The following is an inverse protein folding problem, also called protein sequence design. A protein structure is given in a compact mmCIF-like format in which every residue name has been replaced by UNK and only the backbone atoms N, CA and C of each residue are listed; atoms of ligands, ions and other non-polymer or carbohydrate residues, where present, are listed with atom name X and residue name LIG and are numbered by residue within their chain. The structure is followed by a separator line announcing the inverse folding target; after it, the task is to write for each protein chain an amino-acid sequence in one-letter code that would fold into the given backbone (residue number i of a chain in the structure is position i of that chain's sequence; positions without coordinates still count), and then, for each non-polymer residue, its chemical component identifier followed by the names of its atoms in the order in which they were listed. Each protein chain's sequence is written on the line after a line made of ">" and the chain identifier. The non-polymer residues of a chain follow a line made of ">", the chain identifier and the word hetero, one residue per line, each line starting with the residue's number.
data_IF_042841702304
#
_entry.id   IF_042841702304
#
_cell.length_a   1.000
_cell.length_b   1.000
_cell.length_c   1.000
_cell.angle_alpha   90.00
_cell.angle_beta   90.00
_cell.angle_gamma   90.00
#
_symmetry.space_group_name_H-M   'P 1'
#
loop_
_entity.id
_entity.type
_entity.pdbx_description
1 polymer ?
#
# COMPACT_ATOMS: atom_id res chain seq x y z
N UNK A 1 38.08 66.32 42.14
CA UNK A 1 39.42 66.55 41.22
C UNK A 1 40.11 65.02 40.76
N UNK A 2 40.05 64.77 39.56
CA UNK A 2 40.68 63.78 38.77
C UNK A 2 40.27 62.24 39.27
N UNK A 3 39.90 61.09 38.22
CA UNK A 3 40.68 60.57 37.42
C UNK A 3 39.96 59.94 36.81
N UNK A 4 39.87 58.88 35.41
CA UNK A 4 40.43 58.55 34.37
C UNK A 4 39.65 57.95 33.02
N UNK A 5 40.08 58.36 31.92
CA UNK A 5 39.97 57.58 30.30
C UNK A 5 39.00 56.50 30.12
N UNK A 6 38.70 55.86 28.87
CA UNK A 6 39.44 56.56 27.85
C UNK A 6 38.49 56.02 26.67
N UNK A 7 38.34 56.25 25.56
CA UNK A 7 38.89 55.79 24.32
C UNK A 7 37.93 54.99 23.23
N UNK A 8 37.44 55.87 22.32
CA UNK A 8 37.37 55.00 21.03
C UNK A 8 37.16 53.51 20.72
N UNK A 9 36.30 53.44 19.31
CA UNK A 9 35.77 52.14 19.32
C UNK A 9 35.07 52.14 18.31
N UNK A 10 34.60 52.56 17.02
CA UNK A 10 34.08 52.57 15.61
C UNK A 10 34.21 51.29 15.08
N UNK A 11 32.77 50.40 14.81
CA UNK A 11 33.22 49.39 13.82
C UNK A 11 31.70 48.98 13.04
N UNK A 12 32.07 49.50 12.37
CA UNK A 12 31.27 49.76 10.91
C UNK A 12 31.89 47.66 10.81
N UNK A 13 30.35 46.93 11.05
CA UNK A 13 30.17 45.71 10.66
C UNK A 13 28.58 45.71 9.86
N UNK A 14 28.71 45.59 8.38
CA UNK A 14 29.03 44.26 7.52
C UNK A 14 28.34 43.64 7.26
N UNK A 15 27.56 43.78 5.93
CA UNK A 15 26.71 43.44 5.27
C UNK A 15 27.00 41.52 5.70
N UNK A 16 26.29 40.86 6.35
CA UNK A 16 26.22 39.11 6.05
C UNK A 16 25.01 38.80 7.22
N UNK A 17 24.06 39.53 6.82
CA UNK A 17 22.74 38.34 7.19
C UNK A 17 21.57 38.23 5.95
N UNK A 18 22.24 37.60 4.69
CA UNK A 18 21.46 37.61 3.25
C UNK A 18 22.37 35.61 3.11
N UNK A 19 22.19 34.95 4.47
CA UNK A 19 23.07 33.41 3.83
C UNK A 19 22.00 32.57 4.71
N UNK A 20 20.65 32.84 5.08
CA UNK A 20 20.36 31.76 5.92
C UNK A 20 18.65 30.91 5.26
N UNK A 21 17.88 32.15 4.57
CA UNK A 21 16.63 31.18 4.06
C UNK A 21 16.93 30.08 2.64
N UNK A 22 18.54 30.52 2.33
CA UNK A 22 18.25 29.85 0.87
C UNK A 22 18.58 28.32 1.24
N UNK A 23 19.45 28.09 3.07
CA UNK A 23 19.44 26.74 2.97
C UNK A 23 18.40 25.91 3.70
N UNK A 24 17.18 26.71 3.99
CA UNK A 24 15.94 26.03 4.41
C UNK A 24 15.00 25.66 3.46
N UNK A 25 15.74 25.87 2.38
CA UNK A 25 14.69 25.59 0.84
C UNK A 25 15.21 24.61 0.06
N UNK A 26 16.65 24.31 0.08
CA UNK A 26 17.64 22.99 -0.08
C UNK A 26 17.36 21.85 0.79
N UNK A 27 16.87 22.54 2.32
CA UNK A 27 17.02 20.98 3.23
C UNK A 27 15.12 20.21 2.82
N UNK A 28 14.37 21.05 2.08
CA UNK A 28 13.17 20.62 1.78
C UNK A 28 12.90 19.73 0.82
N UNK A 29 13.77 20.27 -0.44
CA UNK A 29 14.23 19.66 -1.59
C UNK A 29 15.17 18.32 -1.33
N UNK A 30 15.98 18.22 -0.47
CA UNK A 30 17.40 17.97 -0.20
C UNK A 30 17.21 16.13 -0.29
N UNK A 31 16.95 15.66 0.00
CA UNK A 31 16.09 14.21 0.47
C UNK A 31 15.79 13.52 -0.81
N UNK A 32 15.16 13.81 -2.00
CA UNK A 32 14.80 13.09 -3.26
C UNK A 32 15.57 12.25 -3.89
N UNK A 33 16.69 12.27 -3.33
CA UNK A 33 17.67 11.15 -4.32
C UNK A 33 17.62 9.98 -4.11
N UNK A 34 17.38 9.50 -2.78
CA UNK A 34 17.31 8.52 -1.86
C UNK A 34 16.23 7.50 -1.37
N UNK A 35 15.16 7.78 -1.94
CA UNK A 35 13.86 6.69 -1.54
C UNK A 35 13.49 6.71 -2.99
N UNK A 36 14.36 6.29 -4.12
CA UNK A 36 14.00 5.73 -5.78
C UNK A 36 13.83 3.84 -5.38
N UNK A 37 13.98 3.69 -4.52
CA UNK A 37 13.48 2.39 -4.37
C UNK A 37 12.10 1.54 -4.51
N UNK A 38 11.36 1.72 -5.78
CA UNK A 38 9.97 0.87 -5.28
C UNK A 38 9.07 1.72 -5.24
N UNK A 39 8.98 3.03 -3.66
CA UNK A 39 7.86 3.60 -3.46
C UNK A 39 7.17 5.05 -4.05
N UNK A 40 7.61 5.07 -4.96
CA UNK A 40 7.51 6.78 -5.64
C UNK A 40 7.58 7.32 -5.34
N UNK A 41 8.79 7.43 -4.05
CA UNK A 41 9.38 9.19 -3.59
C UNK A 41 8.43 9.72 -2.69
N UNK A 42 7.74 11.02 -3.53
CA UNK A 42 7.18 12.03 -3.09
C UNK A 42 5.89 11.63 -4.63
N UNK A 43 5.98 11.22 -5.10
CA UNK A 43 4.91 10.72 -6.29
C UNK A 43 4.51 9.49 -6.40
N UNK A 44 3.14 9.70 -7.18
CA UNK A 44 2.60 7.90 -6.89
C UNK A 44 3.99 7.08 -7.48
N UNK A 45 3.39 5.27 -7.10
CA UNK A 45 4.16 4.31 -8.11
C UNK A 45 3.68 4.94 -9.53
N UNK A 46 5.15 4.15 -10.29
CA UNK A 46 4.77 4.68 -11.84
C UNK A 46 3.61 3.28 -12.09
N UNK A 47 2.40 4.08 -12.87
CA UNK A 47 1.67 3.58 -13.56
C UNK A 47 1.19 2.64 -14.77
N UNK A 48 0.85 1.59 -14.84
CA UNK A 48 0.85 -0.05 -15.44
C UNK A 48 -0.30 -0.37 -15.94
N UNK A 49 -1.58 0.33 -15.46
CA UNK A 49 -2.91 0.27 -16.26
C UNK A 49 -3.64 1.42 -16.87
N UNK A 50 -4.53 1.81 -17.03
CA UNK A 50 -5.12 2.55 -17.66
C UNK A 50 -5.77 3.36 -16.97
N UNK A 51 -6.87 2.44 -15.78
CA UNK A 51 -7.23 3.20 -14.52
C UNK A 51 -6.42 3.76 -13.72
N UNK A 52 -5.30 4.02 -13.45
CA UNK A 52 -4.30 4.62 -12.56
C UNK A 52 -3.93 5.77 -13.38
N UNK A 53 -3.77 5.91 -14.63
CA UNK A 53 -2.43 7.28 -15.46
C UNK A 53 -3.37 8.05 -15.15
N UNK A 54 -4.94 8.39 -15.22
CA UNK A 54 -5.45 9.90 -14.48
C UNK A 54 -5.48 10.45 -13.22
N UNK A 55 -4.80 9.26 -11.93
CA UNK A 55 -4.76 9.45 -10.99
C UNK A 55 -3.18 10.52 -10.47
N UNK A 56 -2.66 9.70 -11.68
CA UNK A 56 -0.90 11.24 -11.52
C UNK A 56 -1.19 11.96 -12.05
N UNK A 57 -2.59 12.59 -13.24
CA UNK A 57 -2.50 14.18 -13.35
C UNK A 57 -3.10 14.30 -12.18
N UNK A 58 -4.35 14.26 -11.64
CA UNK A 58 -4.84 14.92 -10.25
C UNK A 58 -3.31 15.01 -9.15
N UNK A 59 -3.17 13.95 -9.25
CA UNK A 59 -1.89 13.91 -8.39
C UNK A 59 -1.01 15.20 -8.67
N UNK A 60 -0.34 15.41 -9.62
CA UNK A 60 0.53 16.47 -10.20
C UNK A 60 0.00 18.52 -10.11
N UNK A 61 -1.61 18.58 -10.28
CA UNK A 61 -2.06 18.87 -9.90
C UNK A 61 -2.58 19.80 -8.84
N UNK A 62 -2.70 18.83 -7.78
CA UNK A 62 -2.84 19.29 -6.42
C UNK A 62 -1.34 19.45 -5.90
N UNK A 63 -0.80 18.78 -6.06
CA UNK A 63 1.27 19.15 -5.72
C UNK A 63 1.19 20.43 -6.18
N UNK A 64 0.91 20.80 -7.05
CA UNK A 64 1.14 22.28 -8.05
C UNK A 64 0.23 23.42 -6.74
N UNK A 65 -0.86 23.21 -6.88
CA UNK A 65 -1.44 23.87 -5.97
C UNK A 65 -1.01 24.08 -4.55
N UNK A 66 -0.93 23.09 -4.33
CA UNK A 66 -0.38 22.98 -2.56
C UNK A 66 0.95 23.31 -2.63
N UNK A 67 1.89 23.31 -3.82
CA UNK A 67 3.09 24.07 -3.46
C UNK A 67 3.07 25.74 -3.60
N UNK A 68 2.15 25.66 -4.42
CA UNK A 68 1.89 27.71 -5.11
C UNK A 68 1.32 28.01 -2.99
N UNK A 69 0.44 27.45 -2.75
CA UNK A 69 0.05 27.44 -1.29
C UNK A 69 0.86 27.77 -0.53
N UNK A 70 1.53 26.86 -0.37
CA UNK A 70 2.58 26.75 0.61
C UNK A 70 3.48 27.60 0.63
N UNK A 71 3.79 28.24 -0.67
CA UNK A 71 5.31 29.38 -0.98
C UNK A 71 3.92 30.65 -0.45
N UNK A 72 2.77 30.88 -0.84
CA UNK A 72 2.42 32.03 -0.32
C UNK A 72 1.65 32.29 0.94
N UNK A 73 1.99 31.43 1.55
CA UNK A 73 1.47 31.37 3.08
C UNK A 73 2.95 31.65 3.48
N UNK A 74 3.56 30.51 3.28
CA UNK A 74 5.07 30.52 4.11
C UNK A 74 6.12 31.77 4.22
N UNK A 75 5.89 31.95 2.48
CA UNK A 75 7.35 33.09 2.11
C UNK A 75 6.87 34.61 3.17
N UNK A 76 5.13 34.96 2.65
CA UNK A 76 5.20 36.32 3.66
C UNK A 76 5.34 35.81 4.87
N UNK A 77 5.06 34.98 6.01
CA UNK A 77 5.10 34.56 6.91
C UNK A 77 6.99 34.39 7.59
N UNK A 78 7.82 33.96 7.08
CA UNK A 78 9.30 34.29 6.95
C UNK A 78 9.28 35.85 7.05
N UNK A 79 9.35 36.45 6.03
CA UNK A 79 9.50 38.07 5.41
C UNK A 79 8.67 38.42 6.91
N UNK A 80 7.86 38.32 7.35
CA UNK A 80 7.17 39.17 8.68
C UNK A 80 8.19 38.71 10.29
N UNK A 81 8.49 37.15 10.24
CA UNK A 81 9.47 37.64 11.30
C UNK A 81 10.67 37.79 11.40
N UNK A 82 11.09 37.76 9.89
CA UNK A 82 12.33 38.36 10.05
C UNK A 82 12.80 39.87 10.19
N UNK A 83 11.37 40.17 9.26
CA UNK A 83 11.28 41.78 9.22
C UNK A 83 10.58 42.53 10.84
N UNK A 84 9.84 41.88 11.55
CA UNK A 84 9.26 42.30 12.72
C UNK A 84 9.96 41.78 13.68
N UNK A 85 11.18 40.60 13.84
CA UNK A 85 11.74 40.80 15.00
C UNK A 85 12.52 41.21 15.71
N UNK A 86 12.12 41.51 17.15
CA UNK A 86 12.46 42.21 18.35
C UNK A 86 13.83 42.48 18.10
N UNK A 87 14.66 43.33 17.53
CA UNK A 87 15.64 43.41 17.83
C UNK A 87 16.54 44.50 18.80
N UNK A 88 15.68 43.88 19.44
CA UNK A 88 16.37 44.99 20.80
C UNK A 88 15.57 45.90 21.03
N UNK A 89 14.16 45.50 21.16
CA UNK A 89 13.13 47.29 21.32
C UNK A 89 12.96 46.96 22.59
N UNK A 90 12.51 48.27 23.11
CA UNK A 90 12.10 47.64 24.94
C UNK A 90 10.65 47.22 24.63
N UNK A 91 10.20 46.65 25.44
CA UNK A 91 9.12 45.52 25.44
C UNK A 91 7.31 46.23 25.91
N UNK A 92 7.75 47.65 26.31
CA UNK A 92 6.93 48.80 26.11
C UNK A 92 6.52 49.91 24.84
N UNK A 93 7.34 49.56 23.85
CA UNK A 93 6.98 49.86 22.81
C UNK A 93 6.41 49.16 21.46
N UNK A 94 4.94 49.64 21.58
CA UNK A 94 3.89 48.89 20.91
C UNK A 94 3.92 48.94 19.34
N UNK A 95 3.82 47.99 18.79
CA UNK A 95 2.77 48.25 17.60
C UNK A 95 2.09 49.14 16.99
N UNK A 96 2.04 49.86 15.18
CA UNK A 96 1.11 50.39 15.03
C UNK A 96 -0.03 49.50 15.15
N UNK A 97 -1.38 50.22 16.07
CA UNK A 97 -2.80 49.75 16.14
C UNK A 97 -3.54 48.83 14.87
N UNK A 98 -3.07 48.06 14.02
CA UNK A 98 -4.17 48.14 13.03
C UNK A 98 -5.12 47.03 13.28
N UNK A 99 -6.06 47.07 13.49
CA UNK A 99 -7.29 46.35 13.69
C UNK A 99 -7.99 45.52 12.76
N UNK A 100 -7.94 45.38 11.12
CA UNK A 100 -7.97 45.32 9.60
C UNK A 100 -7.85 45.66 8.69
N UNK A 101 -8.63 44.66 7.39
CA UNK A 101 -8.51 45.38 6.45
C UNK A 101 -9.44 44.21 5.32
N UNK A 102 -10.79 45.02 5.04
CA UNK A 102 -11.55 44.66 4.33
C UNK A 102 -11.58 43.91 3.28
N UNK A 103 -10.38 44.67 2.50
CA UNK A 103 -10.64 44.27 1.14
C UNK A 103 -9.19 42.89 0.95
N UNK A 104 -8.54 43.06 1.75
CA UNK A 104 -7.05 41.90 1.93
C UNK A 104 -8.32 40.30 2.68
N UNK A 105 -8.97 41.17 3.78
CA UNK A 105 -10.54 39.90 4.43
C UNK A 105 -11.23 38.84 2.94
N UNK A 106 -11.44 40.04 2.06
CA UNK A 106 -12.50 39.37 0.81
C UNK A 106 -11.09 38.29 -0.15
N UNK A 107 -10.05 39.15 -0.09
CA UNK A 107 -9.59 38.84 -1.11
C UNK A 107 -8.91 37.17 -0.76
N UNK A 108 -8.46 36.87 0.84
CA UNK A 108 -8.17 35.40 1.21
C UNK A 108 -9.32 34.74 1.55
N UNK A 109 -10.50 35.10 1.37
CA UNK A 109 -11.37 34.06 1.52
C UNK A 109 -11.88 33.67 0.25
N UNK A 110 -12.46 34.67 -0.67
CA UNK A 110 -12.02 34.30 -2.50
C UNK A 110 -11.50 33.42 -2.76
N UNK A 111 -10.18 33.61 -2.43
CA UNK A 111 -8.73 33.11 -3.29
C UNK A 111 -9.27 31.40 -3.12
N UNK A 112 -8.90 31.25 -1.47
CA UNK A 112 -9.42 29.67 -1.16
C UNK A 112 -10.33 28.71 -1.77
N UNK A 113 -11.64 29.60 -1.91
CA UNK A 113 -13.05 29.42 -2.66
C UNK A 113 -12.91 28.92 -3.64
N UNK A 114 -12.28 30.13 -4.81
CA UNK A 114 -11.73 29.75 -6.14
C UNK A 114 -11.26 28.30 -6.32
N UNK A 115 -9.82 28.45 -5.27
CA UNK A 115 -9.08 27.29 -5.71
C UNK A 115 -9.79 25.75 -5.33
N UNK A 116 -10.70 26.04 -4.44
CA UNK A 116 -11.62 24.47 -4.43
C UNK A 116 -12.60 24.07 -5.20
N UNK A 117 -13.01 25.01 -5.89
CA UNK A 117 -14.10 25.17 -6.76
C UNK A 117 -13.21 24.70 -8.13
N UNK A 118 -12.39 25.14 -8.72
CA UNK A 118 -11.52 24.42 -9.80
C UNK A 118 -10.74 22.92 -9.47
N UNK A 119 -10.42 22.61 -8.20
CA UNK A 119 -9.93 21.80 -7.55
C UNK A 119 -10.91 20.22 -7.96
N UNK A 120 -12.13 20.52 -7.45
CA UNK A 120 -13.37 20.31 -7.53
C UNK A 120 -14.14 19.99 -8.64
N UNK A 121 -13.65 21.09 -9.42
CA UNK A 121 -14.19 20.72 -11.06
C UNK A 121 -13.41 19.80 -11.75
N UNK A 122 -12.40 19.84 -11.36
CA UNK A 122 -10.98 19.38 -12.15
C UNK A 122 -11.50 17.58 -11.73
N UNK A 123 -11.50 17.34 -10.52
CA UNK A 123 -11.91 15.86 -9.91
C UNK A 123 -12.84 15.30 -10.54
N UNK A 124 -14.16 16.18 -10.45
CA UNK A 124 -15.17 15.70 -11.08
C UNK A 124 -14.79 15.36 -12.57
N UNK A 125 -14.42 15.83 -13.25
CA UNK A 125 -14.25 15.80 -14.51
C UNK A 125 -13.57 14.82 -14.97
N UNK A 126 -12.39 13.92 -14.12
CA UNK A 126 -11.59 12.84 -14.67
C UNK A 126 -11.97 11.72 -13.68
N UNK A 127 -12.21 11.57 -12.52
CA UNK A 127 -13.23 10.82 -11.77
C UNK A 127 -14.15 9.26 -12.53
N UNK A 128 -15.12 9.76 -13.39
CA UNK A 128 -15.98 9.09 -14.48
C UNK A 128 -14.90 7.86 -15.13
N UNK A 129 -13.65 8.00 -15.82
CA UNK A 129 -12.73 7.27 -16.28
C UNK A 129 -10.93 6.72 -15.66
N UNK A 130 -11.57 6.54 -14.16
CA UNK A 130 -11.00 5.90 -13.13
C UNK A 130 -11.66 4.62 -12.43
N UNK A 131 -13.36 4.66 -13.02
CA UNK A 131 -14.07 3.46 -12.18
C UNK A 131 -14.28 2.61 -13.44
N UNK A 132 -14.85 2.84 -14.57
CA UNK A 132 -15.54 2.01 -16.03
C UNK A 132 -14.73 1.52 -16.70
N UNK A 133 -13.65 0.75 -16.56
CA UNK A 133 -13.36 -0.26 -17.42
C UNK A 133 -14.40 -0.88 -18.30
N UNK A 134 -15.77 -0.67 -17.45
CA UNK A 134 -16.78 -1.67 -18.13
C UNK A 134 -17.44 -1.45 -19.74
N UNK A 135 -17.19 -0.86 -20.17
CA UNK A 135 -17.49 0.04 -21.15
C UNK A 135 -17.02 0.04 -22.34
N UNK A 136 -15.79 -0.49 -21.58
CA UNK A 136 -14.69 -0.93 -22.78
C UNK A 136 -14.47 -2.44 -23.16
N UNK A 137 -15.37 -3.28 -22.11
CA UNK A 137 -15.01 -4.53 -22.27
C UNK A 137 -16.79 -5.59 -22.64
N UNK A 138 -16.41 -5.73 -24.07
CA UNK A 138 -17.54 -6.60 -24.49
C UNK A 138 -17.63 -8.19 -24.02
N UNK A 139 -18.51 -8.98 -23.58
CA UNK A 139 -19.06 -9.48 -22.69
C UNK A 139 -17.28 -11.41 -22.67
N UNK A 140 -17.40 -12.01 -24.19
CA UNK A 140 -16.18 -12.82 -24.04
C UNK A 140 -14.81 -12.63 -23.30
N UNK A 141 -14.63 -11.11 -23.27
CA UNK A 141 -13.20 -10.51 -23.15
C UNK A 141 -13.02 -10.15 -21.54
N UNK A 142 -13.47 -10.85 -20.83
CA UNK A 142 -13.79 -10.33 -19.01
C UNK A 142 -12.93 -11.65 -18.55
N UNK A 143 -11.98 -11.27 -17.62
CA UNK A 143 -12.01 -12.32 -16.97
C UNK A 143 -12.41 -12.15 -15.53
N UNK A 144 -13.23 -13.23 -14.55
CA UNK A 144 -14.00 -12.97 -13.57
C UNK A 144 -13.35 -13.20 -12.40
N UNK A 145 -12.37 -13.20 -11.31
CA UNK A 145 -11.43 -13.60 -10.40
C UNK A 145 -12.39 -13.51 -9.33
N UNK A 146 -12.60 -14.45 -8.25
CA UNK A 146 -12.74 -14.24 -6.71
C UNK A 146 -11.21 -14.35 -5.63
N UNK A 147 -11.55 -13.00 -5.02
CA UNK A 147 -9.96 -12.36 -3.88
C UNK A 147 -10.96 -12.43 -2.61
N UNK A 148 -10.32 -13.44 -2.27
CA UNK A 148 -10.38 -13.74 -0.47
C UNK A 148 -9.29 -13.00 0.38
N UNK A 149 -9.70 -11.86 0.91
CA UNK A 149 -8.50 -11.41 2.03
C UNK A 149 -9.31 -12.22 2.80
N UNK A 150 -7.78 -12.66 3.62
CA UNK A 150 -7.69 -13.45 4.78
C UNK A 150 -6.66 -13.43 5.66
N UNK A 151 -6.49 -13.53 6.72
CA UNK A 151 -5.22 -13.32 7.73
C UNK A 151 -4.64 -14.57 8.01
N UNK A 152 -3.24 -13.96 6.90
CA UNK A 152 -2.38 -12.90 6.55
C UNK A 152 -2.36 -12.90 4.65
N UNK A 153 -3.04 -13.45 4.40
CA UNK A 153 -2.64 -13.67 2.70
C UNK A 153 -3.51 -13.70 2.19
N UNK A 154 -3.79 -13.50 0.61
CA UNK A 154 -5.12 -13.61 -0.42
C UNK A 154 -5.37 -14.91 -0.55
N UNK A 155 -6.64 -14.86 -1.18
CA UNK A 155 -6.91 -15.62 -1.66
C UNK A 155 -7.38 -15.75 -2.90
N UNK A 156 -7.48 -16.52 -4.34
CA UNK A 156 -7.43 -16.32 -5.31
C UNK A 156 -8.17 -17.20 -6.49
N UNK A 157 -9.94 -17.27 -6.82
CA UNK A 157 -10.22 -18.30 -7.02
C UNK A 157 -10.86 -18.06 -9.00
N UNK A 158 -10.44 -18.83 -9.87
CA UNK A 158 -10.55 -18.45 -11.11
C UNK A 158 -11.49 -18.74 -11.28
N UNK A 159 -12.22 -18.79 -12.38
CA UNK A 159 -13.53 -19.48 -13.54
C UNK A 159 -13.56 -21.21 -13.81
N UNK A 160 -12.19 -21.78 -13.59
CA UNK A 160 -12.15 -22.82 -13.69
C UNK A 160 -11.71 -23.75 -12.34
N UNK A 161 -11.66 -23.50 -11.37
CA UNK A 161 -11.65 -23.52 -9.91
C UNK A 161 -9.95 -23.65 -9.85
N UNK A 162 -9.24 -23.16 -10.19
CA UNK A 162 -8.10 -23.22 -10.08
C UNK A 162 -7.84 -21.98 -8.19
N UNK A 163 -7.10 -22.32 -7.01
CA UNK A 163 -6.69 -21.63 -6.60
C UNK A 163 -5.33 -21.25 -6.36
N UNK A 164 -5.56 -19.86 -6.32
CA UNK A 164 -3.76 -19.32 -5.88
C UNK A 164 -3.94 -18.52 -4.83
N UNK A 165 -2.80 -18.70 -4.35
CA UNK A 165 -2.32 -17.75 -3.04
C UNK A 165 -1.45 -16.84 -3.27
N UNK A 166 -1.39 -15.74 -2.69
CA UNK A 166 -0.23 -14.67 -2.84
C UNK A 166 0.05 -13.96 -4.43
N UNK A 167 -0.23 -14.84 -5.06
CA UNK A 167 0.49 -14.39 -6.39
C UNK A 167 -1.12 -14.54 -7.15
N UNK A 168 -1.76 -13.29 -7.93
CA UNK A 168 -2.78 -13.49 -8.83
C UNK A 168 -2.15 -13.44 -10.60
N UNK A 169 -2.13 -14.50 -11.00
CA UNK A 169 -1.56 -14.44 -12.59
C UNK A 169 -2.96 -13.71 -13.53
N UNK A 170 -2.39 -13.25 -14.41
CA UNK A 170 -3.60 -12.81 -15.42
C UNK A 170 -3.10 -12.53 -16.58
N UNK A 171 -3.72 -12.51 -17.93
CA UNK A 171 -3.90 -12.35 -18.96
C UNK A 171 -3.56 -10.53 -19.74
N UNK A 172 -2.26 -10.36 -20.14
CA UNK A 172 -2.16 -9.07 -20.55
C UNK A 172 -2.87 -8.55 -21.94
N UNK A 173 -3.09 -7.38 -21.57
CA UNK A 173 -4.21 -6.65 -22.43
C UNK A 173 -5.85 -7.04 -22.48
N UNK A 174 -6.33 -7.94 -20.91
CA UNK A 174 -7.30 -8.28 -20.79
C UNK A 174 -7.50 -7.54 -19.98
N UNK A 175 -9.25 -7.25 -19.58
CA UNK A 175 -10.04 -6.77 -18.20
C UNK A 175 -10.05 -7.60 -18.01
N UNK A 176 -9.36 -7.56 -16.13
CA UNK A 176 -9.93 -8.20 -15.35
C UNK A 176 -10.46 -7.70 -13.97
N UNK A 177 -11.56 -8.38 -13.94
CA UNK A 177 -12.99 -8.48 -12.60
C UNK A 177 -12.81 -9.21 -11.96
N UNK A 178 -12.56 -8.10 -10.48
CA UNK A 178 -12.47 -8.85 -8.95
C UNK A 178 -13.28 -8.48 -8.32
N UNK A 179 -13.78 -9.75 -7.82
CA UNK A 179 -14.95 -9.91 -6.70
C UNK A 179 -14.34 -9.84 -5.56
N UNK A 180 -14.19 -9.25 -4.65
CA UNK A 180 -13.37 -8.58 -3.47
C UNK A 180 -14.39 -8.81 -2.00
N UNK A 181 -14.06 -9.92 -1.23
CA UNK A 181 -14.60 -10.29 -0.25
C UNK A 181 -13.27 -10.60 0.71
N UNK A 182 -14.16 -11.06 2.18
CA UNK A 182 -13.65 -11.69 3.17
C UNK A 182 -14.71 -12.92 4.22
N UNK A 183 -14.04 -13.82 4.62
CA UNK A 183 -14.81 -14.49 5.02
C UNK A 183 -15.17 -13.74 6.20
N UNK A 184 -16.64 -14.47 7.27
CA UNK A 184 -17.48 -13.90 8.31
C UNK A 184 -16.57 -14.03 9.73
N UNK A 185 -15.98 -14.74 9.57
CA UNK A 185 -15.18 -14.98 10.56
C UNK A 185 -13.71 -14.34 11.02
N UNK A 186 -13.41 -13.42 9.65
CA UNK A 186 -12.17 -12.77 9.50
C UNK A 186 -12.29 -11.18 10.13
N UNK A 187 -11.67 -10.81 9.54
CA UNK A 187 -11.35 -9.02 9.72
C UNK A 187 -11.84 -8.21 8.10
N UNK A 188 -11.64 -7.05 8.51
CA UNK A 188 -11.93 -6.15 6.85
C UNK A 188 -9.88 -6.09 6.29
N UNK A 189 -10.01 -6.57 5.01
CA UNK A 189 -8.37 -5.67 4.47
C UNK A 189 -8.99 -5.07 3.06
N UNK A 190 -7.71 -4.30 2.97
CA UNK A 190 -7.98 -4.11 1.23
C UNK A 190 -7.18 -4.57 0.50
N UNK A 191 -7.25 -4.79 -0.46
CA UNK A 191 -6.73 -5.47 -1.97
C UNK A 191 -5.91 -4.22 -2.45
N UNK A 192 -4.71 -4.01 -2.54
CA UNK A 192 -4.09 -2.91 -3.30
C UNK A 192 -2.72 -3.60 -3.95
N UNK A 193 -2.51 -2.97 -5.90
CA UNK A 193 -1.84 -3.66 -6.16
C UNK A 193 -1.90 -1.88 -7.03
N UNK A 194 -0.35 -1.11 -6.26
CA UNK A 194 -0.46 0.26 -6.34
C UNK A 194 -0.02 0.75 -8.29
N UNK A 195 0.44 -0.34 -8.49
CA UNK A 195 0.69 -0.01 -10.53
C UNK A 195 -0.67 -0.25 -11.38
N UNK A 196 -1.15 -0.76 -10.60
CA UNK A 196 -2.14 -1.18 -11.41
C UNK A 196 -3.51 -0.20 -11.27
N UNK A 197 -3.90 -0.16 -10.00
CA UNK A 197 -5.59 0.05 -9.45
C UNK A 197 -5.27 0.79 -8.39
N UNK A 198 -6.74 1.67 -7.69
CA UNK A 198 -6.91 1.63 -6.58
C UNK A 198 -7.04 0.63 -5.43
N UNK A 199 -6.93 0.78 -4.19
CA UNK A 199 -7.44 -0.12 -3.21
C UNK A 199 -8.63 -0.45 -2.94
N UNK A 200 -9.29 -1.68 -3.18
CA UNK A 200 -10.88 -1.98 -2.64
C UNK A 200 -10.70 -2.91 -1.68
N UNK A 201 -11.51 -2.41 -0.50
CA UNK A 201 -11.92 -3.12 0.72
C UNK A 201 -12.30 -4.38 0.80
N UNK A 202 -11.76 -5.52 1.24
CA UNK A 202 -12.27 -6.99 1.30
C UNK A 202 -13.24 -6.65 2.79
N UNK A 203 -14.23 -6.92 2.97
CA UNK A 203 -15.12 -6.66 4.24
C UNK A 203 -16.00 -8.31 4.62
N UNK A 204 -16.21 -8.70 5.41
CA UNK A 204 -16.88 -9.43 5.93
C UNK A 204 -18.18 -9.33 6.04
N UNK A 205 -18.70 -10.18 4.70
CA UNK A 205 -20.34 -10.19 4.91
C UNK A 205 -20.51 -9.58 3.36
N UNK A 206 -19.87 -8.19 3.00
CA UNK A 206 -20.03 -7.80 1.65
C UNK A 206 -19.23 -7.89 0.76
N UNK A 207 -19.35 -7.64 -0.89
CA UNK A 207 -18.88 -7.92 -2.07
C UNK A 207 -18.51 -6.83 -2.21
N UNK A 208 -17.23 -6.11 -2.81
CA UNK A 208 -16.83 -5.11 -3.78
C UNK A 208 -16.43 -5.52 -4.62
N UNK A 209 -15.99 -4.70 -5.75
CA UNK A 209 -15.87 -4.97 -6.98
C UNK A 209 -15.05 -4.10 -7.59
N UNK A 210 -13.75 -4.68 -8.80
CA UNK A 210 -12.91 -3.65 -9.54
C UNK A 210 -12.63 -4.28 -10.36
N UNK A 211 -12.38 -3.27 -11.59
CA UNK A 211 -12.00 -4.23 -13.00
C UNK A 211 -10.55 -3.43 -12.82
N UNK A 212 -9.59 -4.17 -13.59
CA UNK A 212 -8.26 -3.39 -14.58
C UNK A 212 -7.70 -3.72 -15.76
N UNK A 213 -6.74 -3.55 -16.66
CA UNK A 213 -6.39 -3.81 -17.73
C UNK A 213 -4.67 -3.58 -17.61
N UNK A 214 -4.04 -4.74 -17.69
CA UNK A 214 -2.49 -4.78 -17.60
C UNK A 214 -2.10 -4.65 -18.94
N UNK A 215 -1.43 -3.24 -19.06
CA UNK A 215 -0.83 -3.03 -20.74
C UNK A 215 1.34 -3.70 -20.71
N UNK A 216 1.24 -4.23 -19.81
CA UNK A 216 2.82 -4.52 -19.69
C UNK A 216 3.29 -6.13 -18.90
N UNK A 217 3.86 -7.03 -19.65
CA UNK A 217 4.19 -8.17 -18.80
C UNK A 217 5.04 -8.40 -17.38
N UNK A 218 4.67 -8.60 -16.34
CA UNK A 218 5.71 -8.25 -15.51
C UNK A 218 5.14 -8.53 -13.93
N UNK A 219 5.72 -8.71 -13.04
CA UNK A 219 5.15 -8.79 -11.95
C UNK A 219 4.93 -7.63 -11.10
N UNK A 220 4.20 -7.26 -10.42
CA UNK A 220 4.18 -6.05 -9.45
C UNK A 220 3.20 -6.77 -7.92
N UNK A 221 4.18 -6.27 -7.58
CA UNK A 221 4.12 -6.19 -6.35
C UNK A 221 2.63 -5.36 -5.51
N UNK A 222 2.51 -5.43 -4.18
CA UNK A 222 0.88 -4.91 -3.32
C UNK A 222 0.96 -5.64 -2.24
N UNK A 223 -0.08 -4.88 -1.72
CA UNK A 223 0.23 -5.63 -0.38
C UNK A 223 -1.20 -5.16 0.66
N UNK A 224 -1.96 -5.95 1.47
CA UNK A 224 -3.00 -5.11 2.15
C UNK A 224 -2.98 -3.58 2.79
N UNK A 225 -3.84 -2.92 2.64
CA UNK A 225 -3.73 -1.33 2.50
C UNK A 225 -5.08 -0.90 4.02
N UNK A 226 -5.29 -2.01 4.46
CA UNK A 226 -6.18 -1.75 5.88
C UNK A 226 -5.62 -2.52 6.86
N UNK A 227 -5.75 -2.31 7.74
CA UNK A 227 -4.72 -2.87 9.18
C UNK A 227 -5.67 -4.03 9.88
N UNK A 228 -5.36 -5.15 9.12
CA UNK A 228 -5.62 -6.56 9.54
C UNK A 228 -5.47 -7.24 10.87
N UNK A 229 -4.38 -6.77 11.76
CA UNK A 229 -3.69 -7.29 12.48
C UNK A 229 -2.62 -7.64 12.60
N UNK A 230 -1.86 -8.63 13.74
CA UNK A 230 -0.30 -8.15 14.18
C UNK A 230 0.31 -8.61 12.86
N UNK A 231 0.18 -9.56 11.95
CA UNK A 231 0.91 -9.73 10.73
C UNK A 231 0.77 -9.03 9.52
N UNK A 232 -0.33 -7.92 9.64
CA UNK A 232 -0.91 -6.92 8.24
C UNK A 232 0.60 -6.47 7.66
N UNK A 233 1.38 -6.04 8.07
CA UNK A 233 2.74 -6.09 7.58
C UNK A 233 3.53 -7.04 6.43
N UNK A 234 2.95 -8.30 6.72
CA UNK A 234 3.72 -9.65 6.40
C UNK A 234 2.57 -9.71 4.90
N UNK A 235 1.68 -9.15 4.79
CA UNK A 235 0.34 -9.51 4.12
C UNK A 235 -0.01 -8.50 2.74
N UNK A 236 1.61 -9.43 2.38
CA UNK A 236 1.81 -9.24 0.89
C UNK A 236 1.43 -10.04 -0.50
N UNK A 237 1.45 -9.99 -1.97
CA UNK A 237 0.71 -10.21 -2.95
C UNK A 237 1.40 -9.72 -4.12
N UNK A 238 1.28 -10.56 -5.42
CA UNK A 238 1.26 -9.61 -6.22
C UNK A 238 0.74 -10.40 -7.56
N UNK A 239 0.78 -9.57 -8.64
CA UNK A 239 0.17 -9.53 -10.02
C UNK A 239 1.18 -9.69 -10.77
N UNK A 240 1.17 -10.98 -11.48
CA UNK A 240 1.79 -11.51 -12.43
C UNK A 240 0.80 -11.19 -13.62
N UNK A 241 1.35 -10.78 -15.17
CA UNK A 241 1.17 -10.32 -15.80
C UNK A 241 1.50 -10.95 -17.23
N UNK A 242 0.73 -11.94 -17.92
CA UNK A 242 1.47 -13.32 -18.83
C UNK A 242 0.78 -13.03 -20.36
N UNK A 243 2.04 -13.35 -20.86
CA UNK A 243 1.20 -13.18 -22.65
C UNK A 243 0.00 -14.31 -22.30
N UNK A 244 -0.75 -13.49 -23.02
CA UNK A 244 -2.18 -15.15 -22.94
C UNK A 244 -2.63 -16.33 -22.81
N UNK A 245 -1.45 -16.49 -24.39
CA UNK A 245 -1.89 -17.76 -24.61
C UNK A 245 -0.86 -18.80 -23.43
N UNK A 246 0.13 -18.09 -22.72
CA UNK A 246 0.75 -18.56 -21.50
C UNK A 246 -0.20 -18.87 -20.45
N UNK A 247 -1.10 -17.71 -20.20
CA UNK A 247 -1.64 -17.45 -19.30
C UNK A 247 -3.01 -18.72 -19.45
N UNK A 248 -3.52 -19.08 -20.60
CA UNK A 248 -4.36 -20.11 -21.02
C UNK A 248 -3.92 -21.41 -20.79
N UNK A 249 -2.49 -21.86 -21.16
CA UNK A 249 -1.82 -23.02 -20.72
C UNK A 249 -1.32 -23.26 -19.32
N UNK A 250 -1.54 -22.08 -18.83
CA UNK A 250 -1.01 -22.01 -17.04
C UNK A 250 -2.51 -22.22 -16.58
N UNK A 251 -3.27 -21.91 -16.69
CA UNK A 251 -4.58 -21.73 -16.22
C UNK A 251 -5.38 -23.75 -16.28
N UNK A 252 -5.29 -24.12 -17.44
CA UNK A 252 -5.83 -25.41 -17.77
C UNK A 252 -4.92 -26.52 -17.13
N UNK A 253 -3.36 -26.18 -17.41
CA UNK A 253 -3.00 -27.47 -16.49
C UNK A 253 -2.89 -27.15 -15.09
N UNK A 254 -3.04 -26.12 -14.26
CA UNK A 254 -2.72 -25.94 -13.15
C UNK A 254 -4.29 -26.68 -12.12
N UNK A 255 -5.58 -26.51 -13.16
CA UNK A 255 -6.44 -26.98 -12.75
C UNK A 255 -6.08 -28.76 -12.53
N UNK A 256 -6.13 -29.03 -13.81
CA UNK A 256 -5.83 -30.26 -13.81
C UNK A 256 -4.51 -30.43 -12.42
N UNK A 257 -3.52 -30.32 -12.34
CA UNK A 257 -2.39 -30.44 -11.27
C UNK A 257 -3.23 -30.50 -9.65
N UNK A 258 -3.92 -29.59 -9.63
CA UNK A 258 -4.36 -29.23 -8.15
C UNK A 258 -5.81 -30.70 -8.64
N UNK A 259 -6.32 -30.65 -9.40
CA UNK A 259 -7.28 -31.96 -8.93
C UNK A 259 -6.75 -33.34 -8.82
N UNK A 260 -5.38 -33.76 -9.03
CA UNK A 260 -4.45 -34.70 -8.76
C UNK A 260 -3.62 -34.76 -7.96
N UNK A 261 -3.54 -33.60 -7.04
CA UNK A 261 -2.88 -32.84 -5.88
C UNK A 261 -1.37 -32.91 -6.71
N UNK A 262 -0.80 -32.79 -7.84
CA UNK A 262 0.62 -32.75 -8.44
C UNK A 262 0.95 -31.09 -8.35
N UNK A 263 -0.03 -29.82 -7.85
CA UNK A 263 0.19 -28.83 -7.74
C UNK A 263 1.03 -28.49 -6.65
N UNK A 264 1.17 -26.87 -6.75
CA UNK A 264 2.46 -26.48 -5.54
C UNK A 264 1.36 -25.84 -4.63
N UNK A 265 0.03 -26.21 -4.51
CA UNK A 265 -1.12 -25.53 -3.80
C UNK A 265 -1.04 -26.00 -2.35
N UNK A 266 -0.32 -26.65 -2.46
CA UNK A 266 0.14 -27.18 -0.99
C UNK A 266 1.11 -26.57 -0.13
N UNK A 267 2.18 -26.23 -0.88
CA UNK A 267 3.58 -25.06 -0.47
C UNK A 267 2.78 -23.66 -0.68
N UNK A 268 2.07 -23.35 -1.26
CA UNK A 268 1.55 -21.96 -2.00
C UNK A 268 0.78 -21.43 -0.32
N UNK A 269 -0.20 -22.52 0.06
CA UNK A 269 -0.99 -22.07 0.95
C UNK A 269 -0.52 -22.29 2.23
N UNK A 270 0.63 -22.87 2.17
CA UNK A 270 1.37 -23.10 3.99
C UNK A 270 2.45 -21.79 3.90
N UNK A 271 2.92 -21.36 3.02
CA UNK A 271 3.26 -19.98 2.66
C UNK A 271 2.80 -18.56 3.08
N UNK A 272 1.57 -19.27 2.60
CA UNK A 272 0.45 -17.96 2.66
C UNK A 272 0.04 -18.01 3.72
N UNK A 273 -0.56 -18.86 4.46
CA UNK A 273 -2.02 -19.07 5.54
C UNK A 273 -0.96 -19.47 7.01
N UNK A 274 0.38 -20.32 6.32
CA UNK A 274 0.89 -20.57 8.14
C UNK A 274 1.96 -20.07 8.50
N UNK A 275 2.88 -19.75 7.70
CA UNK A 275 4.53 -19.50 7.61
C UNK A 275 4.72 -17.84 7.87
N UNK A 276 3.66 -17.14 7.83
CA UNK A 276 3.48 -15.72 8.12
C UNK A 276 3.23 -15.87 9.86
N UNK A 277 2.72 -17.14 10.43
CA UNK A 277 2.56 -17.02 11.51
C UNK A 277 3.67 -18.22 12.97
N UNK A 278 3.58 -19.44 11.88
CA UNK A 278 4.70 -20.35 12.81
C UNK A 278 6.19 -20.40 12.30
N UNK A 279 5.66 -20.96 10.74
CA UNK A 279 7.13 -21.62 10.40
C UNK A 279 7.74 -23.01 10.86
N UNK A 280 8.64 -23.19 9.94
CA UNK A 280 9.12 -25.14 10.53
C UNK A 280 9.57 -24.55 11.79
N UNK A 281 10.65 -23.79 11.84
CA UNK A 281 11.48 -23.80 13.19
C UNK A 281 11.39 -22.42 13.93
N UNK A 282 9.88 -21.95 13.90
CA UNK A 282 9.11 -21.08 14.64
C UNK A 282 9.64 -18.90 14.05
N UNK A 283 10.24 -19.40 12.41
CA UNK A 283 10.51 -17.97 11.93
C UNK A 283 9.05 -17.02 11.97
N UNK A 284 7.68 -17.52 11.95
CA UNK A 284 6.88 -16.62 12.00
C UNK A 284 6.68 -16.01 13.29
N UNK A 285 7.37 -16.47 14.55
CA UNK A 285 7.57 -15.73 15.68
C UNK A 285 5.72 -15.23 16.77
N UNK A 286 5.29 -15.88 16.27
CA UNK A 286 3.01 -15.81 16.93
C UNK A 286 2.89 -17.40 17.34
N UNK A 287 2.97 -18.27 16.47
CA UNK A 287 2.88 -19.97 16.46
C UNK A 287 3.94 -19.96 16.80
N UNK A 288 3.52 -21.33 17.60
CA UNK A 288 4.48 -22.83 17.72
C UNK A 288 5.23 -22.89 16.42
N UNK A 289 6.77 -23.24 16.51
CA UNK A 289 6.97 -24.48 15.36
C UNK A 289 6.45 -25.67 15.06
N UNK A 290 6.19 -25.23 13.78
CA UNK A 290 5.42 -26.89 12.88
C UNK A 290 6.43 -28.08 13.00
N UNK A 291 7.38 -28.09 13.06
CA UNK A 291 8.60 -29.20 12.96
C UNK A 291 8.38 -30.01 14.38
N UNK A 292 8.35 -31.25 14.11
CA UNK A 292 7.87 -32.57 15.08
C UNK A 292 6.83 -32.29 15.67
N UNK A 293 6.05 -31.55 15.50
CA UNK A 293 4.65 -31.43 15.81
C UNK A 293 3.61 -32.70 15.58
N UNK A 294 3.50 -33.43 16.11
CA UNK A 294 2.25 -34.71 15.93
C UNK A 294 1.08 -34.75 15.52
N UNK A 295 0.56 -33.66 16.24
CA UNK A 295 -0.75 -33.41 15.37
C UNK A 295 -0.83 -33.19 14.15
N UNK A 296 0.16 -32.67 13.37
CA UNK A 296 0.00 -32.18 11.94
C UNK A 296 0.03 -33.33 10.76
N UNK A 297 0.22 -34.55 11.79
CA UNK A 297 0.09 -36.23 11.08
C UNK A 297 -1.35 -36.80 11.24
N UNK A 298 -1.96 -35.89 11.93
CA UNK A 298 -3.55 -36.14 11.96
C UNK A 298 -4.45 -35.16 11.13
N UNK A 299 -5.06 -35.51 9.66
CA UNK A 299 -5.97 -34.65 9.00
C UNK A 299 -6.89 -33.88 9.29
N UNK A 300 -7.45 -34.74 10.12
CA UNK A 300 -8.45 -34.49 10.89
C UNK A 300 -8.64 -33.77 11.65
N UNK A 301 -7.55 -33.66 12.77
CA UNK A 301 -7.09 -32.69 14.26
C UNK A 301 -6.73 -31.79 13.14
N UNK A 302 -5.98 -31.86 11.97
CA UNK A 302 -5.13 -30.18 11.36
C UNK A 302 -6.72 -29.52 10.63
N UNK A 303 -7.44 -30.45 10.31
CA UNK A 303 -8.47 -29.24 9.47
C UNK A 303 -8.95 -29.02 10.69
N UNK A 304 -9.54 -29.49 11.87
CA UNK A 304 -10.52 -29.05 12.81
C UNK A 304 -9.85 -27.72 13.39
N UNK A 305 -8.64 -27.14 13.67
CA UNK A 305 -7.76 -26.38 13.72
C UNK A 305 -7.66 -25.41 12.79
N UNK A 306 -7.49 -25.77 11.48
CA UNK A 306 -6.90 -24.84 10.40
C UNK A 306 -8.29 -24.24 10.11
N UNK A 307 -9.26 -24.88 10.40
CA UNK A 307 -10.95 -24.31 9.57
C UNK A 307 -11.88 -23.80 10.90
N UNK A 308 -11.23 -24.21 12.12
CA UNK A 308 -12.33 -23.20 13.39
C UNK A 308 -11.24 -22.08 14.21
N UNK A 309 -10.01 -21.98 13.98
CA UNK A 309 -9.12 -21.39 14.62
C UNK A 309 -8.71 -22.24 16.16
N UNK A 310 -7.72 -21.90 16.68
CA UNK A 310 -8.11 -22.22 18.16
C UNK A 310 -7.09 -20.66 19.08
N UNK A 311 -7.40 -20.83 20.39
CA UNK A 311 -7.04 -19.95 21.07
C UNK A 311 -6.77 -18.38 20.15
N UNK A 312 -5.39 -18.02 19.97
CA UNK A 312 -5.49 -16.69 19.28
C UNK A 312 -5.05 -16.72 18.04
N UNK A 313 -5.31 -18.30 17.47
CA UNK A 313 -5.16 -18.56 15.76
C UNK A 313 -6.35 -18.32 15.26
N UNK A 314 -6.41 -17.72 14.44
CA UNK A 314 -7.71 -17.48 13.52
C UNK A 314 -7.90 -18.69 12.49
N UNK A 315 -9.40 -18.77 12.42
CA UNK A 315 -9.93 -19.85 11.35
C UNK A 315 -9.18 -19.23 10.07
N UNK A 316 -7.69 -19.47 9.59
CA UNK A 316 -7.31 -18.67 8.36
C UNK A 316 -7.51 -20.03 7.13
N UNK A 317 -8.17 -20.48 7.35
CA UNK A 317 -9.03 -22.51 6.82
C UNK A 317 -10.63 -22.28 6.67
N UNK A 318 -11.27 -21.25 7.39
CA UNK A 318 -12.65 -21.23 6.82
C UNK A 318 -13.03 -20.94 5.23
N UNK A 319 -13.94 -22.59 5.29
CA UNK A 319 -14.56 -22.61 3.89
C UNK A 319 -13.49 -23.01 2.93
N UNK A 320 -12.19 -23.37 3.73
CA UNK A 320 -11.85 -24.23 2.64
C UNK A 320 -12.63 -25.03 1.38
N UNK A 321 -11.59 -25.72 0.49
CA UNK A 321 -12.33 -26.96 0.13
C UNK A 321 -11.54 -28.41 0.38
N UNK A 322 -11.94 -29.47 0.43
CA UNK A 322 -11.02 -30.42 1.08
C UNK A 322 -9.98 -30.74 -0.15
N UNK A 323 -9.76 -30.44 -1.12
CA UNK A 323 -8.15 -30.47 -1.77
C UNK A 323 -7.23 -29.71 -1.81
N UNK A 324 -7.83 -28.08 -1.07
CA UNK A 324 -6.88 -27.48 -0.41
C UNK A 324 -6.13 -27.86 0.96
N UNK A 325 -7.16 -28.03 1.78
CA UNK A 325 -6.72 -29.35 3.07
C UNK A 325 -5.91 -30.34 2.64
N UNK A 326 -5.99 -30.91 2.02
CA UNK A 326 -5.35 -32.34 1.47
C UNK A 326 -3.95 -31.83 1.07
N UNK A 327 -4.28 -31.08 -0.27
CA UNK A 327 -2.78 -30.22 -0.27
C UNK A 327 -1.93 -29.58 0.52
N UNK A 328 -2.15 -28.97 1.77
CA UNK A 328 -1.41 -28.68 2.60
C UNK A 328 -0.89 -30.06 3.52
N UNK A 329 -2.28 -30.42 3.97
CA UNK A 329 -1.14 -31.83 4.72
C UNK A 329 -0.50 -32.35 4.17
N UNK A 330 -0.54 -33.11 2.81
CA UNK A 330 0.89 -33.65 1.94
C UNK A 330 1.89 -32.83 1.94
N UNK A 331 1.48 -31.28 2.08
CA UNK A 331 2.81 -30.82 2.26
C UNK A 331 3.67 -30.49 3.73
N UNK A 332 2.58 -30.45 4.71
CA UNK A 332 3.34 -30.53 5.85
C UNK A 332 3.68 -32.04 6.08
N UNK A 333 3.12 -32.98 5.98
CA UNK A 333 3.26 -34.43 6.39
C UNK A 333 5.20 -35.09 5.54
N UNK A 334 5.17 -34.21 4.00
CA UNK A 334 6.54 -34.24 4.10
C UNK A 334 7.55 -33.40 4.60
N UNK A 335 7.04 -32.15 4.61
CA UNK A 335 8.11 -31.23 5.48
C UNK A 335 8.51 -31.60 6.93
N UNK A 336 7.50 -31.42 7.52
CA UNK A 336 7.84 -31.85 9.17
C UNK A 336 8.05 -33.50 9.58
N UNK A 337 7.72 -34.34 9.08
CA UNK A 337 8.53 -35.80 9.24
C UNK A 337 10.26 -35.61 8.68
N UNK A 338 10.68 -34.66 7.96
CA UNK A 338 11.70 -34.60 7.53
C UNK A 338 13.23 -33.83 8.26
N UNK A 339 11.70 -33.53 9.67
CA UNK A 339 12.56 -32.78 10.52
C UNK A 339 13.62 -33.32 11.51
N UNK A 340 13.35 -34.57 11.52
CA UNK A 340 14.28 -36.02 12.52
C UNK A 340 15.33 -36.45 12.10
N UNK A 341 16.00 -36.15 10.92
CA UNK A 341 17.05 -36.91 10.38
C UNK A 341 18.43 -36.14 9.28
N UNK A 342 18.51 -34.77 9.88
CA UNK A 342 19.76 -34.74 9.09
C UNK A 342 20.64 -33.79 9.70
N UNK A 343 21.41 -34.37 10.97
CA UNK A 343 22.18 -33.86 11.59
C UNK A 343 23.11 -35.54 12.36
N UNK A 344 23.49 -36.58 11.59
CA UNK A 344 24.50 -37.14 12.41
C UNK A 344 24.65 -38.04 11.03
N UNK A 345 25.78 -37.85 11.08
CA UNK A 345 27.25 -38.30 9.97
C UNK A 345 27.43 -38.19 8.72
N UNK A 346 28.48 -37.15 8.07
CA UNK A 346 29.60 -37.44 7.93
C UNK A 346 30.76 -36.40 7.71
#
# INVERSE_FOLDING_TARGET
>A
MLRRRGALGGARQGRKALAVPLCALAVILGPTGAAHAGTGGLTPVDQKSPNVERSTDIYYLILGFSGLIMLLVTVPLLIFIVRYRGRGRSREVEGAQIRGNTRLELAWTALPVLILAVIAGFVFYKVPGITDLEAEASGDSRLEIKVDGRQFYWQYRYPNDVIAIDTLRVPLGQVVELEIGAPESDVNHSFWIPALGGKFDAIPGETTRTSFRADEVGTYEGQCAEFCGVQHAAMLQAVEVMPRGEFETWLANEAGAQRRGASELGERTYQGACAKCHGMAGEGLIGPPLAGNSLLQDRDALEMIVRNGQGAMPAVGEGWEDRQMDALFRHLRRNVAGGSGAEDGS
#
